data_IF_763056165588
#
_entry.id   IF_763056165588
#
_cell.length_a   1.000
_cell.length_b   1.000
_cell.length_c   1.000
_cell.angle_alpha   90.00
_cell.angle_beta   90.00
_cell.angle_gamma   90.00
#
_symmetry.space_group_name_H-M   'P 1'
#
loop_
_entity.id
_entity.type
_entity.pdbx_description
1 polymer ?
#
# COMPACT_ATOMS: atom_id res chain seq x y z
N UNK A 1 24.00 7.20 -11.90
CA UNK A 1 22.86 6.88 -10.82
C UNK A 1 22.43 5.71 -11.70
N UNK A 2 21.93 4.43 -11.07
CA UNK A 2 21.19 3.57 -12.35
C UNK A 2 19.41 3.48 -12.11
N UNK A 3 19.25 3.48 -13.42
CA UNK A 3 17.68 3.88 -13.79
C UNK A 3 16.71 2.85 -12.80
N UNK A 4 17.46 1.73 -12.41
CA UNK A 4 16.45 1.08 -11.51
C UNK A 4 15.77 1.83 -10.14
N UNK A 5 16.66 2.81 -9.86
CA UNK A 5 16.47 3.82 -8.49
C UNK A 5 15.27 4.61 -8.74
N UNK A 6 14.58 4.81 -9.91
CA UNK A 6 13.71 5.87 -10.16
C UNK A 6 12.10 5.05 -9.74
N UNK A 7 12.08 3.64 -9.42
CA UNK A 7 11.15 2.61 -9.16
C UNK A 7 11.09 1.80 -8.14
N UNK A 8 12.87 1.52 -7.87
CA UNK A 8 12.94 0.52 -6.57
C UNK A 8 13.30 1.50 -5.07
N UNK A 9 13.51 3.32 -5.24
CA UNK A 9 14.36 3.74 -5.05
C UNK A 9 15.77 3.37 -4.43
N UNK A 10 16.33 4.15 -3.57
CA UNK A 10 17.68 4.25 -2.93
C UNK A 10 17.78 2.66 -1.80
N UNK A 11 19.64 2.67 -2.06
CA UNK A 11 19.69 1.85 -0.72
C UNK A 11 19.51 2.19 0.42
N UNK A 12 18.91 1.62 1.05
CA UNK A 12 18.11 1.99 2.58
C UNK A 12 17.12 2.79 2.24
N UNK A 13 16.71 3.73 1.40
CA UNK A 13 15.24 4.13 1.01
C UNK A 13 14.34 3.52 0.16
N UNK A 14 13.62 1.87 0.26
CA UNK A 14 12.84 1.55 -1.02
C UNK A 14 11.93 2.53 -1.22
N UNK A 15 11.11 2.99 -1.99
CA UNK A 15 9.92 3.45 -2.84
C UNK A 15 8.81 2.57 -2.42
N UNK A 16 8.50 1.77 -2.39
CA UNK A 16 7.23 0.87 -2.11
C UNK A 16 6.70 1.17 -0.93
N UNK A 17 7.31 1.10 0.26
CA UNK A 17 6.75 1.24 1.61
C UNK A 17 5.86 2.42 1.84
N UNK A 18 6.88 3.79 1.36
CA UNK A 18 6.17 5.04 1.73
C UNK A 18 5.05 5.54 0.75
N UNK A 19 5.15 4.88 -0.70
CA UNK A 19 3.60 4.67 -1.65
C UNK A 19 2.72 4.01 -1.25
N UNK A 20 2.97 2.69 -0.20
CA UNK A 20 1.62 2.00 0.35
C UNK A 20 1.31 2.24 1.52
N UNK A 21 1.90 3.17 2.20
CA UNK A 21 1.51 4.09 3.31
C UNK A 21 0.41 5.05 3.42
N UNK A 22 0.81 5.88 1.92
CA UNK A 22 0.03 7.10 1.49
C UNK A 22 -1.75 6.08 0.94
N UNK A 23 -1.23 5.22 0.12
CA UNK A 23 -2.35 4.38 -0.38
C UNK A 23 -3.07 3.96 0.52
N UNK A 24 -2.77 3.66 1.59
CA UNK A 24 -3.71 2.49 2.74
C UNK A 24 -4.16 3.75 2.91
N UNK A 25 -3.47 4.93 3.63
CA UNK A 25 -3.95 6.00 4.51
C UNK A 25 -5.46 6.70 3.40
N UNK A 26 -5.02 6.83 2.22
CA UNK A 26 -6.41 7.36 0.97
C UNK A 26 -7.23 5.88 1.02
N UNK A 27 -7.14 4.91 0.94
CA UNK A 27 -8.32 4.09 1.37
C UNK A 27 -9.03 3.93 2.49
N UNK A 28 -8.15 4.12 3.40
CA UNK A 28 -8.57 3.77 5.00
C UNK A 28 -9.56 5.52 5.46
N UNK A 29 -9.35 6.56 4.72
CA UNK A 29 -9.88 8.06 4.63
C UNK A 29 -10.96 7.73 3.99
N UNK A 30 -11.25 6.73 2.64
CA UNK A 30 -12.32 6.75 1.94
C UNK A 30 -13.39 5.79 2.55
N UNK A 31 -13.13 4.68 3.38
CA UNK A 31 -13.62 4.18 3.96
C UNK A 31 -14.45 4.54 5.48
N UNK A 32 -13.64 5.27 5.87
CA UNK A 32 -14.27 6.00 7.40
C UNK A 32 -14.98 7.53 6.61
N UNK A 33 -15.33 8.06 5.67
CA UNK A 33 -16.09 8.81 4.51
C UNK A 33 -17.24 8.12 4.05
N UNK A 34 -17.18 7.30 3.83
CA UNK A 34 -18.19 5.99 3.63
C UNK A 34 -19.30 5.89 4.83
N UNK A 35 -18.35 5.33 5.99
CA UNK A 35 -18.72 5.08 6.94
C UNK A 35 -19.95 6.22 7.92
N UNK A 36 -19.03 7.65 7.84
CA UNK A 36 -19.82 8.00 8.98
C UNK A 36 -20.92 9.01 7.53
N UNK A 37 -21.11 8.99 6.85
CA UNK A 37 -22.04 9.15 5.67
C UNK A 37 -23.45 8.09 5.90
N UNK A 38 -23.04 7.05 5.49
CA UNK A 38 -23.92 5.67 5.95
C UNK A 38 -24.68 5.79 7.32
N UNK A 39 -24.05 5.92 8.26
CA UNK A 39 -24.59 6.32 9.30
C UNK A 39 -25.51 7.33 10.14
N UNK A 40 -25.55 8.36 8.84
CA UNK A 40 -25.98 9.75 8.52
C UNK A 40 -25.21 10.81 9.69
N UNK A 41 -23.90 10.40 9.97
CA UNK A 41 -23.25 11.71 10.53
C UNK A 41 -22.89 12.73 9.68
N UNK A 42 -23.09 12.63 8.21
CA UNK A 42 -22.68 13.64 7.78
C UNK A 42 -23.83 14.10 6.36
N UNK A 43 -23.76 15.07 5.75
CA UNK A 43 -24.77 15.50 4.76
C UNK A 43 -24.41 15.95 3.21
N UNK A 44 -23.71 14.48 2.59
CA UNK A 44 -23.06 14.83 1.49
C UNK A 44 -21.86 14.47 1.89
N UNK A 45 -20.94 15.32 2.49
CA UNK A 45 -19.47 15.18 2.40
C UNK A 45 -19.30 13.77 2.69
N UNK A 46 -19.44 13.22 3.15
CA UNK A 46 -18.84 11.53 3.61
C UNK A 46 -19.00 10.88 2.20
N UNK A 47 -20.30 11.38 1.70
CA UNK A 47 -20.17 10.81 -0.19
C UNK A 47 -18.93 10.86 -0.98
N UNK A 48 -19.10 12.19 -0.59
CA UNK A 48 -17.66 13.14 -1.84
C UNK A 48 -16.30 12.66 -1.10
N UNK A 49 -15.97 12.43 0.21
CA UNK A 49 -14.87 11.93 0.43
C UNK A 49 -14.66 10.58 0.35
N UNK A 50 -15.93 9.47 0.61
CA UNK A 50 -15.88 8.13 0.02
C UNK A 50 -15.11 8.13 -1.52
N UNK A 51 -15.99 8.81 -2.43
CA UNK A 51 -16.04 8.36 -3.42
C UNK A 51 -14.27 8.94 -4.86
N UNK A 52 -14.37 10.43 -3.84
CA UNK A 52 -12.94 10.65 -4.73
C UNK A 52 -11.77 10.42 -3.41
N UNK A 53 -12.22 9.70 -2.37
CA UNK A 53 -10.51 8.57 -1.71
C UNK A 53 -10.55 7.58 -2.74
N UNK A 54 -11.74 6.33 -2.96
CA UNK A 54 -11.74 5.50 -3.72
C UNK A 54 -10.94 5.56 -5.01
N UNK A 55 -11.18 7.07 -5.96
CA UNK A 55 -10.90 7.79 -7.16
C UNK A 55 -9.27 7.48 -6.59
N UNK A 56 -9.08 8.53 -6.13
CA UNK A 56 -7.55 8.79 -5.80
C UNK A 56 -7.02 7.47 -5.03
N UNK A 57 -7.31 6.30 -4.73
CA UNK A 57 -6.46 5.63 -3.68
C UNK A 57 -6.19 4.93 -5.14
N UNK A 58 -7.06 4.79 -6.30
CA UNK A 58 -6.80 4.10 -7.42
C UNK A 58 -5.24 4.14 -8.08
N UNK A 59 -5.71 5.75 -8.24
CA UNK A 59 -4.73 6.40 -9.07
C UNK A 59 -3.50 6.67 -7.89
N UNK A 60 -2.97 6.51 -6.81
CA UNK A 60 -2.13 6.25 -5.96
C UNK A 60 -1.34 4.50 -6.13
N UNK A 61 -2.51 3.60 -6.26
CA UNK A 61 -1.98 2.26 -6.50
C UNK A 61 -1.42 1.74 -7.84
N UNK A 62 -1.57 2.77 -8.85
CA UNK A 62 -0.15 2.54 -9.59
C UNK A 62 0.71 2.77 -9.87
N UNK A 63 1.61 3.50 -9.05
CA UNK A 63 2.96 3.70 -8.78
C UNK A 63 3.10 2.88 -7.15
N UNK A 64 2.39 2.59 -6.65
CA UNK A 64 2.81 1.38 -5.13
C UNK A 64 2.73 0.35 -5.96
N UNK A 65 1.64 -0.20 -7.00
CA UNK A 65 2.25 -1.80 -7.64
C UNK A 65 3.07 -1.57 -8.59
N UNK A 66 3.29 -1.11 -9.17
CA UNK A 66 4.68 -1.06 -10.06
C UNK A 66 5.87 -1.02 -9.32
N UNK A 67 6.36 -0.32 -8.15
CA UNK A 67 7.21 -0.60 -6.66
C UNK A 67 7.36 -1.82 -6.34
N UNK A 68 5.81 -2.26 -6.21
CA UNK A 68 5.94 -3.64 -4.96
C UNK A 68 6.24 -5.09 -6.55
N UNK A 69 6.09 -4.55 -7.60
CA UNK A 69 6.22 -5.81 -8.67
C UNK A 69 7.37 -5.69 -8.69
N UNK A 70 8.05 -4.65 -9.30
CA UNK A 70 9.59 -4.25 -9.30
C UNK A 70 10.51 -5.36 -8.31
N UNK A 71 9.99 -5.29 -7.01
CA UNK A 71 10.80 -5.85 -5.99
C UNK A 71 10.15 -7.12 -6.06
N UNK A 72 9.57 -7.92 -6.01
CA UNK A 72 8.22 -8.87 -5.91
C UNK A 72 9.56 -9.84 -7.14
N UNK A 73 9.69 -9.54 -8.69
CA UNK A 73 10.54 -9.80 -9.33
C UNK A 73 11.89 -10.30 -9.01
N UNK A 74 12.37 -9.63 -8.32
CA UNK A 74 13.59 -10.29 -7.47
C UNK A 74 13.79 -11.05 -5.97
N UNK A 75 12.55 -11.27 -6.00
CA UNK A 75 12.72 -12.50 -5.05
C UNK A 75 12.53 -13.79 -5.72
N UNK A 76 13.75 -14.90 -5.05
CA UNK A 76 14.01 -16.61 -5.57
C UNK A 76 12.96 -17.06 -4.97
N UNK A 77 11.34 -17.09 -6.43
CA UNK A 77 11.35 -18.21 -6.77
C UNK A 77 11.16 -19.70 -6.15
N UNK A 78 10.06 -19.29 -5.11
CA UNK A 78 9.70 -20.96 -4.32
C UNK A 78 10.29 -20.65 -2.86
N UNK A 79 11.07 -19.71 -2.29
CA UNK A 79 11.17 -19.26 -1.12
C UNK A 79 10.23 -19.10 -0.08
N UNK A 80 10.39 -19.14 0.65
CA UNK A 80 9.37 -18.37 2.03
C UNK A 80 8.63 -17.52 1.60
N UNK A 81 10.13 -16.29 1.77
CA UNK A 81 9.70 -15.34 1.26
C UNK A 81 8.78 -14.72 0.05
N UNK A 82 9.24 -15.67 -0.71
CA UNK A 82 8.86 -15.94 -2.38
C UNK A 82 6.78 -15.93 -2.00
N UNK A 83 6.29 -16.84 -1.74
CA UNK A 83 5.19 -17.02 -0.68
C UNK A 83 4.25 -16.00 -0.32
N UNK A 84 5.54 -15.22 0.83
CA UNK A 84 4.48 -14.55 1.42
C UNK A 84 4.39 -13.42 0.91
N UNK A 85 5.20 -13.05 0.07
CA UNK A 85 4.90 -11.70 -0.95
C UNK A 85 4.38 -12.03 -2.13
N UNK A 86 3.66 -13.10 -1.87
CA UNK A 86 2.60 -13.96 -4.04
C UNK A 86 1.08 -13.43 -2.74
N UNK A 87 1.29 -14.00 -1.52
CA UNK A 87 -0.06 -13.64 -1.16
C UNK A 87 -0.40 -12.69 -0.39
N UNK A 88 0.64 -11.45 -0.53
CA UNK A 88 0.24 -9.83 -0.16
C UNK A 88 0.32 -9.53 -1.50
N UNK A 89 0.68 -10.27 -2.56
CA UNK A 89 0.47 -9.33 -4.04
C UNK A 89 -1.08 -9.53 -4.18
N UNK A 90 -1.82 -10.89 -3.95
CA UNK A 90 -2.82 -11.68 -4.34
C UNK A 90 -3.93 -10.90 -3.52
N UNK A 91 -3.70 -10.62 -1.87
CA UNK A 91 -4.89 -9.71 -1.34
C UNK A 91 -4.52 -8.38 -1.42
N UNK A 92 -3.88 -7.43 -2.35
CA UNK A 92 -3.90 -6.28 -2.92
C UNK A 92 -4.29 -6.26 -4.03
N UNK A 93 -4.25 -6.89 -5.06
CA UNK A 93 -4.65 -6.88 -5.99
C UNK A 93 -6.13 -7.01 -6.17
N UNK A 94 -6.56 -8.13 -5.58
CA UNK A 94 -8.12 -8.16 -4.45
C UNK A 94 -8.62 -7.21 -3.86
N UNK A 95 -8.04 -6.62 -3.08
CA UNK A 95 -8.71 -5.17 -2.64
C UNK A 95 -8.64 -3.90 -3.42
N UNK A 96 -7.88 -3.81 -4.73
CA UNK A 96 -7.72 -2.61 -5.49
C UNK A 96 -9.10 -3.22 -6.36
N UNK A 97 -9.28 -4.68 -7.14
CA UNK A 97 -10.35 -4.66 -7.78
C UNK A 97 -11.49 -4.34 -6.96
N UNK A 98 -12.06 -4.92 -5.70
CA UNK A 98 -13.20 -4.29 -4.71
C UNK A 98 -13.41 -2.93 -4.60
N UNK A 99 -11.90 -1.83 -4.48
CA UNK A 99 -12.08 -0.89 -4.68
C UNK A 99 -12.63 -0.08 -5.93
N UNK A 100 -12.11 -0.71 -6.52
CA UNK A 100 -12.68 -0.31 -8.13
C UNK A 100 -14.26 -0.51 -8.63
N UNK A 101 -14.09 -1.50 -8.38
CA UNK A 101 -15.92 -2.09 -7.86
C UNK A 101 -16.87 -1.23 -7.26
N UNK A 102 -16.42 -0.66 -6.04
CA UNK A 102 -16.94 0.27 -4.98
C UNK A 102 -17.03 1.41 -5.98
N UNK A 103 -16.33 2.10 -6.46
CA UNK A 103 -16.45 3.18 -7.50
C UNK A 103 -16.94 3.36 -8.70
N UNK A 104 -17.20 2.64 -9.16
CA UNK A 104 -17.67 2.22 -10.48
C UNK A 104 -18.97 2.08 -10.12
N UNK A 105 -19.25 0.73 -9.21
CA UNK A 105 -21.27 1.18 -8.43
C UNK A 105 -21.76 1.84 -7.98
N UNK A 106 -20.55 2.55 -7.11
CA UNK A 106 -21.12 3.85 -6.50
C UNK A 106 -21.03 5.01 -7.06
N UNK A 107 -20.91 5.37 -8.10
CA UNK A 107 -20.79 6.06 -9.13
C UNK A 107 -21.61 7.25 -8.74
N UNK A 108 -23.41 6.46 -9.30
CA UNK A 108 -24.33 6.63 -9.67
C UNK A 108 -25.09 7.49 -8.09
N UNK A 109 -24.76 7.35 -6.62
CA UNK A 109 -25.24 6.80 -5.64
C UNK A 109 -24.73 8.44 -5.31
N UNK A 110 -22.80 7.97 -5.54
CA UNK A 110 -22.19 9.69 -5.69
C UNK A 110 -23.09 10.97 -6.26
N UNK A 111 -23.31 10.90 -7.55
CA UNK A 111 -23.51 11.83 -8.09
C UNK A 111 -25.32 12.78 -7.30
N UNK A 112 -25.91 11.59 -6.80
CA UNK A 112 -27.06 12.37 -5.44
C UNK A 112 -26.38 12.46 -4.15
N UNK A 113 -24.99 12.78 -3.34
CA UNK A 113 -24.68 12.54 -2.87
C UNK A 113 -24.87 11.88 -1.50
N UNK A 114 -25.02 10.49 -1.73
CA UNK A 114 -25.28 9.53 -0.82
C UNK A 114 -23.97 8.35 -1.40
N UNK A 115 -24.13 7.81 -0.15
CA UNK A 115 -23.25 6.20 -0.53
C UNK A 115 -24.82 4.92 -0.50
N UNK A 116 -24.08 4.10 -1.55
CA UNK A 116 -24.75 2.87 -1.67
C UNK A 116 -24.74 1.94 -1.03
N UNK A 117 -25.02 1.40 -0.59
CA UNK A 117 -25.02 -0.08 0.86
C UNK A 117 -23.96 -0.98 0.11
N UNK A 118 -24.59 -1.62 -1.54
CA UNK A 118 -24.03 -2.49 -2.41
C UNK A 118 -22.42 -1.89 -2.71
N UNK A 119 -22.61 -0.92 -3.10
CA UNK A 119 -21.04 -0.16 -3.23
C UNK A 119 -20.10 0.15 -2.13
N UNK A 120 -20.76 0.11 -0.69
CA UNK A 120 -20.00 0.33 0.52
C UNK A 120 -19.47 -0.97 1.31
N UNK A 121 -20.17 -1.80 1.04
CA UNK A 121 -19.84 -3.36 1.18
C UNK A 121 -18.75 -3.67 0.18
N UNK A 122 -18.64 -3.47 -0.74
CA UNK A 122 -17.51 -3.48 -1.98
C UNK A 122 -16.55 -3.08 -1.43
N UNK A 123 -16.62 -1.68 -0.47
CA UNK A 123 -15.33 -1.04 0.23
C UNK A 123 -14.63 -1.79 1.28
N UNK A 124 -15.92 -1.74 2.26
CA UNK A 124 -15.37 -3.09 3.13
C UNK A 124 -14.85 -4.05 3.12
N UNK A 125 -15.42 -4.97 2.24
CA UNK A 125 -14.36 -6.20 1.98
C UNK A 125 -13.15 -5.74 1.25
N UNK A 126 -13.04 -4.65 0.17
CA UNK A 126 -11.94 -4.05 -0.08
C UNK A 126 -11.02 -4.10 1.03
N UNK A 127 -11.21 -3.07 2.03
CA UNK A 127 -10.59 -3.20 3.39
C UNK A 127 -10.10 -3.67 3.92
N UNK A 128 -10.55 -4.91 3.99
CA UNK A 128 -10.46 -6.27 4.98
C UNK A 128 -9.06 -6.87 4.19
N UNK A 129 -9.46 -7.35 3.00
CA UNK A 129 -8.45 -7.38 2.47
C UNK A 129 -7.31 -6.39 2.18
N UNK A 130 -7.04 -5.22 2.08
CA UNK A 130 -6.15 -4.38 2.20
C UNK A 130 -5.32 -4.52 3.44
N UNK A 131 -5.66 -5.08 4.84
CA UNK A 131 -5.53 -4.88 6.15
C UNK A 131 -4.56 -6.36 6.23
N UNK A 132 -5.49 -7.68 5.70
CA UNK A 132 -4.68 -9.10 5.60
C UNK A 132 -3.23 -8.59 4.66
N UNK A 133 -3.47 -7.90 3.55
CA UNK A 133 -2.67 -7.42 3.00
C UNK A 133 -1.54 -6.31 3.35
N UNK A 134 -1.62 -5.83 4.14
CA UNK A 134 -1.08 -4.97 5.24
C UNK A 134 -0.03 -5.51 6.11
N UNK A 135 -0.72 -6.60 6.89
CA UNK A 135 -0.20 -7.46 7.64
C UNK A 135 0.68 -8.80 6.99
N UNK A 136 0.67 -8.92 5.80
CA UNK A 136 1.78 -9.67 5.01
C UNK A 136 2.76 -8.98 4.77
N UNK A 137 2.51 -7.54 4.26
CA UNK A 137 3.61 -6.85 4.12
C UNK A 137 4.66 -6.41 5.28
N UNK A 138 4.33 -5.99 6.19
CA UNK A 138 4.52 -6.27 7.53
C UNK A 138 5.56 -7.82 8.01
N UNK A 139 4.97 -8.60 7.39
CA UNK A 139 5.96 -10.19 7.65
C UNK A 139 6.99 -9.98 6.40
N UNK A 140 7.03 -9.28 6.12
CA UNK A 140 7.86 -9.55 4.34
C UNK A 140 8.63 -8.12 5.14
N UNK A 141 8.65 -7.54 5.27
CA UNK A 141 9.39 -6.51 6.05
C UNK A 141 10.31 -6.69 7.80
N UNK A 142 8.94 -7.05 8.40
CA UNK A 142 10.30 -7.11 9.98
C UNK A 142 10.28 -8.66 9.98
N UNK A 143 9.66 -10.06 9.44
CA UNK A 143 9.87 -10.99 9.45
C UNK A 143 11.01 -12.00 9.00
N UNK A 144 11.04 -11.20 7.28
CA UNK A 144 11.96 -11.80 6.56
C UNK A 144 12.90 -10.87 6.16
N UNK A 145 12.86 -9.41 6.78
CA UNK A 145 14.29 -8.56 6.47
C UNK A 145 14.24 -8.30 5.22
N UNK A 146 13.27 -8.23 4.32
CA UNK A 146 13.36 -7.55 2.85
C UNK A 146 13.38 -5.94 2.67
N UNK A 147 14.52 -5.86 2.07
CA UNK A 147 15.15 -4.34 2.46
C UNK A 147 15.41 -3.60 3.15
N UNK A 148 15.68 -4.50 4.46
CA UNK A 148 15.78 -3.57 6.01
C UNK A 148 17.64 -4.20 6.05
N UNK A 149 18.69 -3.16 6.43
CA UNK A 149 19.46 -2.87 6.77
C UNK A 149 19.82 -3.06 7.88
N UNK A 150 20.87 -4.03 8.66
CA UNK A 150 20.68 -4.09 10.45
C UNK A 150 21.48 -3.30 10.59
N UNK A 151 21.65 -2.08 10.55
CA UNK A 151 22.66 -0.89 11.11
C UNK A 151 21.99 0.21 11.89
N UNK A 152 21.71 -0.58 13.19
CA UNK A 152 20.72 -0.35 14.29
C UNK A 152 21.30 1.16 14.96
N UNK A 153 23.05 0.73 15.03
CA UNK A 153 23.53 2.05 16.02
C UNK A 153 24.02 2.64 14.85
N UNK A 154 23.80 3.22 13.99
CA UNK A 154 24.24 4.19 12.48
C UNK A 154 23.91 5.47 12.95
N UNK A 155 24.51 6.29 12.61
CA UNK A 155 24.50 7.87 13.40
C UNK A 155 23.27 8.23 12.53
N UNK A 156 22.62 9.15 13.02
CA UNK A 156 21.21 9.95 12.31
C UNK A 156 21.41 10.51 11.02
N UNK A 157 23.06 11.38 10.56
CA UNK A 157 23.29 11.82 9.73
C UNK A 157 23.45 10.71 8.44
N UNK A 158 24.14 9.77 8.79
CA UNK A 158 24.48 8.78 7.49
C UNK A 158 23.19 7.99 7.51
N UNK A 159 21.67 7.65 8.24
CA UNK A 159 20.67 7.04 8.19
C UNK A 159 20.11 7.74 7.51
N UNK A 160 19.65 8.59 7.41
CA UNK A 160 19.44 9.69 6.63
C UNK A 160 19.82 9.56 5.28
N UNK A 161 20.99 9.39 4.58
CA UNK A 161 21.34 9.42 3.71
C UNK A 161 21.43 7.77 2.90
N UNK A 162 21.26 7.95 1.89
CA UNK A 162 21.54 7.02 0.68
C UNK A 162 22.61 5.79 1.09
N UNK A 163 22.82 4.73 0.90
CA UNK A 163 23.39 3.94 1.96
C UNK A 163 24.61 2.76 0.10
N UNK A 164 25.55 3.81 -0.05
CA UNK A 164 26.30 3.16 -1.30
C UNK A 164 26.41 1.71 -1.44
N UNK A 165 26.81 1.57 -0.58
CA UNK A 165 27.33 -0.39 -0.29
C UNK A 165 26.91 -1.10 1.49
N UNK A 166 25.08 -1.31 0.85
CA UNK A 166 24.77 -2.12 2.05
C UNK A 166 25.74 -3.25 2.11
N UNK A 167 25.99 -3.88 1.42
CA UNK A 167 26.28 -5.39 1.72
C UNK A 167 27.83 -5.20 2.07
N UNK A 168 28.56 -4.32 2.29
CA UNK A 168 29.89 -3.63 2.90
C UNK A 168 29.53 -3.41 4.59
N UNK A 169 29.15 -2.59 4.32
CA UNK A 169 28.36 -2.13 6.25
C UNK A 169 27.54 -2.72 6.76
N UNK A 170 26.89 -3.94 5.89
CA UNK A 170 26.62 -5.06 7.21
C UNK A 170 27.46 -6.18 7.53
N UNK A 171 28.54 -6.12 6.89
CA UNK A 171 29.29 -7.37 7.15
C UNK A 171 31.01 -6.32 7.96
N UNK A 172 30.66 -5.31 7.61
CA UNK A 172 31.68 -4.70 9.30
C UNK A 172 30.85 -4.21 10.16
N UNK A 173 29.49 -4.58 10.64
CA UNK A 173 28.77 -3.80 11.80
C UNK A 173 28.65 -5.44 12.39
N UNK A 174 28.70 -6.74 11.72
CA UNK A 174 28.74 -8.00 12.33
C UNK A 174 29.99 -8.59 13.03
#
# INVERSE_FOLDING_TARGET
>A
MKLSYLWRGLPGHPLHPPLTDATIGIYTFATLAGLVEVVGLTNRNGAIGWWLGLVFGLVATVPTALAGLADWLTITWGSELWWTATWHLLAMVSATVFFGLAAIFGHTAYTHANVSAGAYALTVIGFGLMTLGGWLGGAIVYVHGMRVLSLVDEPTERAVAPVPHPEKEMAEGS
#
